data_IF_170975693113
#
_entry.id   IF_170975693113
#
_cell.length_a   1.000
_cell.length_b   1.000
_cell.length_c   1.000
_cell.angle_alpha   90.00
_cell.angle_beta   90.00
_cell.angle_gamma   90.00
#
_symmetry.space_group_name_H-M   'P 1'
#
loop_
_entity.id
_entity.type
_entity.pdbx_description
1 polymer ?
#
# COMPACT_ATOMS: atom_id res chain seq x y z
N UNK A 1 5.68 10.43 -8.81
CA UNK A 1 6.65 11.51 -7.83
C UNK A 1 8.03 12.21 -8.37
N UNK A 2 6.95 13.18 -9.47
CA UNK A 2 8.38 13.72 -10.03
C UNK A 2 7.30 14.81 -10.93
N UNK A 3 6.19 15.20 -10.39
CA UNK A 3 5.77 15.83 -11.20
C UNK A 3 5.86 17.15 -10.40
N UNK A 4 5.71 18.70 -11.08
CA UNK A 4 5.77 19.98 -10.67
C UNK A 4 4.92 20.14 -9.14
N UNK A 5 3.77 19.47 -9.39
CA UNK A 5 2.50 19.45 -8.13
C UNK A 5 3.31 19.30 -6.59
N UNK A 6 3.83 17.94 -6.54
CA UNK A 6 4.73 17.27 -6.35
C UNK A 6 6.10 17.78 -5.51
N UNK A 7 6.34 18.18 -6.35
CA UNK A 7 7.66 19.26 -6.34
C UNK A 7 7.31 20.75 -5.15
N UNK A 8 6.26 21.06 -5.94
CA UNK A 8 5.46 22.02 -5.12
C UNK A 8 5.34 21.63 -3.26
N UNK A 9 4.78 20.87 -3.22
CA UNK A 9 4.49 19.79 -2.25
C UNK A 9 5.50 19.69 -1.23
N UNK A 10 6.74 19.59 -1.23
CA UNK A 10 8.01 19.18 -0.70
C UNK A 10 8.40 20.10 0.89
N UNK A 11 8.12 21.22 0.26
CA UNK A 11 8.58 22.46 1.45
C UNK A 11 7.56 22.45 2.23
N UNK A 12 6.01 22.26 1.78
CA UNK A 12 5.03 22.00 2.94
C UNK A 12 4.62 21.07 3.99
N UNK A 13 5.37 19.84 3.72
CA UNK A 13 5.17 18.28 4.21
C UNK A 13 6.79 18.73 4.79
N UNK A 14 7.76 19.04 4.34
CA UNK A 14 9.09 19.04 5.36
C UNK A 14 8.69 20.20 6.51
N UNK A 15 7.73 20.89 6.23
CA UNK A 15 7.46 21.94 7.85
C UNK A 15 6.35 21.22 8.55
N UNK A 16 5.56 20.34 8.04
CA UNK A 16 4.87 19.12 8.69
C UNK A 16 5.69 18.20 9.13
N UNK A 17 7.06 18.30 9.23
CA UNK A 17 8.30 17.34 9.45
C UNK A 17 7.78 15.60 8.79
N UNK A 18 7.01 15.74 8.16
CA UNK A 18 7.09 14.60 6.71
C UNK A 18 8.41 14.24 5.94
N UNK A 19 9.07 13.34 5.85
CA UNK A 19 10.59 13.14 5.16
C UNK A 19 10.14 12.43 3.84
N UNK A 20 10.13 12.54 2.74
CA UNK A 20 9.70 12.17 1.29
C UNK A 20 11.37 10.72 1.40
N UNK A 21 11.07 9.41 1.53
CA UNK A 21 12.22 8.60 1.08
C UNK A 21 12.02 7.82 -0.42
N UNK A 22 12.99 8.07 -1.23
CA UNK A 22 13.09 8.02 -2.52
C UNK A 22 13.51 6.41 -2.58
N UNK A 23 12.92 5.51 -3.29
CA UNK A 23 13.40 4.14 -3.73
C UNK A 23 14.28 4.14 -5.12
N UNK A 24 15.36 3.25 -5.21
CA UNK A 24 15.57 3.16 -6.16
C UNK A 24 14.80 2.81 -7.36
N UNK A 25 15.50 3.12 -8.98
CA UNK A 25 14.28 2.32 -9.95
C UNK A 25 14.72 1.21 -9.83
N UNK A 26 13.25 0.13 -9.82
CA UNK A 26 13.37 -0.56 -10.08
C UNK A 26 13.52 -2.03 -8.91
N UNK A 27 13.45 -0.97 -7.77
CA UNK A 27 13.76 -1.76 -6.62
C UNK A 27 12.16 -2.04 -5.40
N UNK A 28 11.56 -2.75 -6.44
CA UNK A 28 9.67 -3.27 -6.01
C UNK A 28 10.01 -4.37 -4.86
N UNK A 29 11.07 -5.10 -4.82
CA UNK A 29 11.73 -6.05 -3.58
C UNK A 29 11.51 -4.93 -2.47
N UNK A 30 12.24 -3.55 -2.38
CA UNK A 30 12.41 -2.49 -1.43
C UNK A 30 11.09 -1.94 -1.02
N UNK A 31 10.14 -1.94 -1.54
CA UNK A 31 8.57 -1.36 -1.65
C UNK A 31 7.73 -2.59 -0.59
N UNK A 32 7.59 -2.02 0.76
CA UNK A 32 6.80 -3.24 1.20
C UNK A 32 5.87 -2.64 1.26
N UNK A 33 4.81 -1.62 0.41
CA UNK A 33 3.42 -1.43 0.02
C UNK A 33 3.18 -2.44 -1.11
N UNK A 34 4.14 -2.89 -2.07
CA UNK A 34 3.55 -3.73 -3.38
C UNK A 34 3.95 -5.44 -2.15
N UNK A 35 4.87 -5.69 -1.44
CA UNK A 35 4.45 -7.02 -0.84
C UNK A 35 3.18 -7.17 -0.11
N UNK A 36 2.98 -6.30 0.60
CA UNK A 36 1.93 -6.32 1.52
C UNK A 36 0.73 -6.72 0.20
N UNK A 37 0.21 -5.73 -0.72
CA UNK A 37 -0.42 -5.77 -2.00
C UNK A 37 -0.56 -7.03 -2.59
N UNK A 38 0.78 -7.78 -3.01
CA UNK A 38 0.98 -9.20 -3.62
C UNK A 38 0.05 -9.80 -2.24
N UNK A 39 0.23 -9.94 -0.87
CA UNK A 39 -0.38 -10.90 0.15
C UNK A 39 -1.90 -10.60 0.14
N UNK A 40 -2.38 -9.00 -0.19
CA UNK A 40 -4.17 -8.99 -0.11
C UNK A 40 -4.37 -9.55 -1.29
N UNK A 41 -3.81 -9.41 -2.64
CA UNK A 41 -4.53 -10.25 -3.72
C UNK A 41 -4.07 -11.67 -4.07
N UNK A 42 -3.48 -12.22 -3.43
CA UNK A 42 -2.84 -13.64 -3.94
C UNK A 42 -3.09 -13.80 -2.94
N UNK A 43 -3.76 -13.87 -1.45
CA UNK A 43 -3.44 -14.94 -0.13
C UNK A 43 -4.78 -14.23 0.59
N UNK A 44 -5.00 -13.45 0.31
CA UNK A 44 -5.52 -12.56 1.75
C UNK A 44 -7.47 -12.29 1.36
N UNK A 45 -7.47 -12.02 0.22
CA UNK A 45 -8.92 -11.90 -1.01
C UNK A 45 -9.24 -13.10 -1.17
N UNK A 46 -10.38 -13.41 -1.03
CA UNK A 46 -11.09 -14.70 -1.12
C UNK A 46 -11.68 -14.14 -2.44
N UNK A 47 -11.92 -15.30 -3.60
CA UNK A 47 -12.00 -15.06 -5.13
C UNK A 47 -13.55 -14.77 -5.34
N UNK A 48 -14.01 -15.03 -3.96
CA UNK A 48 -15.62 -14.29 -4.41
C UNK A 48 -15.25 -12.45 -4.62
N UNK A 49 -14.58 -12.29 -4.12
CA UNK A 49 -14.04 -10.69 -4.07
C UNK A 49 -14.54 -9.80 -5.03
N UNK A 50 -14.09 -10.72 -6.14
CA UNK A 50 -13.81 -10.54 -7.55
C UNK A 50 -15.27 -9.95 -8.15
N UNK A 51 -16.02 -10.19 -7.44
CA UNK A 51 -17.06 -10.34 -8.14
C UNK A 51 -17.89 -9.28 -8.40
N UNK A 52 -17.77 -8.41 -8.04
CA UNK A 52 -18.02 -6.76 -8.16
C UNK A 52 -17.07 -5.95 -7.42
N UNK A 53 -17.26 -4.77 -7.90
CA UNK A 53 -16.71 -3.74 -7.44
C UNK A 53 -17.22 -3.53 -5.53
N UNK A 54 -18.41 -3.32 -5.27
CA UNK A 54 -19.06 -3.37 -3.94
C UNK A 54 -18.47 -4.70 -2.94
N UNK A 55 -18.34 -6.02 -3.49
CA UNK A 55 -17.96 -7.19 -2.80
C UNK A 55 -16.31 -6.65 -2.45
N UNK A 56 -15.20 -6.31 -3.81
CA UNK A 56 -13.94 -6.52 -3.35
C UNK A 56 -13.97 -5.15 -2.93
N UNK A 57 -14.82 -3.94 -2.06
CA UNK A 57 -14.17 -3.10 -1.25
C UNK A 57 -14.76 -3.68 0.09
N UNK A 58 -15.67 -4.10 0.08
CA UNK A 58 -16.27 -5.04 1.49
C UNK A 58 -15.10 -5.95 2.07
N UNK A 59 -14.65 -6.55 1.19
CA UNK A 59 -13.53 -7.54 1.52
C UNK A 59 -12.26 -7.34 2.01
N UNK A 60 -12.01 -5.75 0.83
CA UNK A 60 -10.81 -5.51 1.09
C UNK A 60 -10.47 -4.69 2.59
N UNK A 61 -11.56 -3.77 2.34
CA UNK A 61 -11.63 -3.64 3.98
C UNK A 61 -11.67 -4.27 5.43
N UNK A 62 -12.29 -5.58 5.28
CA UNK A 62 -12.29 -6.59 5.82
C UNK A 62 -10.71 -7.31 6.24
N UNK A 63 -10.11 -7.35 5.63
CA UNK A 63 -8.70 -7.44 5.06
C UNK A 63 -7.59 -6.63 5.42
N UNK A 64 -8.28 -4.98 5.50
CA UNK A 64 -7.26 -3.91 5.54
C UNK A 64 -7.30 -4.04 7.18
N UNK A 65 -8.81 -3.78 8.05
CA UNK A 65 -9.26 -3.76 9.16
C UNK A 65 -8.33 -5.03 10.12
N UNK A 66 -7.75 -6.12 9.96
CA UNK A 66 -6.96 -7.22 9.94
C UNK A 66 -5.70 -7.03 10.01
N UNK A 67 -4.84 -6.41 9.76
CA UNK A 67 -3.54 -6.43 9.26
C UNK A 67 -3.18 -6.16 10.58
N UNK A 68 -1.95 -6.77 10.66
CA UNK A 68 -1.29 -6.96 12.02
C UNK A 68 -1.62 -7.73 13.34
N UNK A 69 -2.96 -8.18 12.69
CA UNK A 69 -3.84 -9.26 13.61
C UNK A 69 -3.92 -10.82 13.29
N UNK A 70 -4.65 -10.74 12.36
CA UNK A 70 -5.13 -12.08 11.72
C UNK A 70 -4.34 -12.00 10.26
N UNK A 71 -4.04 -10.75 9.81
CA UNK A 71 -3.03 -10.91 8.94
C UNK A 71 -1.88 -10.63 8.86
N UNK A 72 -1.09 -11.16 8.74
CA UNK A 72 0.46 -11.03 9.45
C UNK A 72 1.57 -11.36 7.75
N UNK A 73 1.97 -10.35 7.97
CA UNK A 73 3.22 -10.68 6.84
C UNK A 73 4.82 -9.72 7.46
N UNK A 74 5.41 -10.94 7.10
CA UNK A 74 7.02 -10.39 7.19
C UNK A 74 7.84 -9.41 5.96
N UNK A 75 8.58 -8.38 6.42
CA UNK A 75 8.87 -7.37 5.86
C UNK A 75 10.72 -7.76 5.20
N UNK A 76 11.27 -9.29 5.41
CA UNK A 76 12.34 -9.48 5.49
C UNK A 76 12.83 -10.13 4.48
#
# INVERSE_FOLDING_TARGET
HRSEEFEESLEEWEQKRLAIYYLPTYSSELNKIEMLWKKIKHQWLPLQAYQSYQKLTEELDKVLSKIGSLYKITFS
#
